data_IF_227846062558
#
_entry.id   IF_227846062558
#
_cell.length_a   1.000
_cell.length_b   1.000
_cell.length_c   1.000
_cell.angle_alpha   90.00
_cell.angle_beta   90.00
_cell.angle_gamma   90.00
#
_symmetry.space_group_name_H-M   'P 1'
#
loop_
_entity.id
_entity.type
_entity.pdbx_description
1 polymer ?
#
# COMPACT_ATOMS: atom_id res chain seq x y z
N UNK A 1 -29.41 -21.15 11.47
CA UNK A 1 -28.42 -22.05 12.86
C UNK A 1 -27.88 -22.88 11.97
N UNK A 2 -26.39 -23.46 12.94
CA UNK A 2 -25.38 -24.30 12.92
C UNK A 2 -24.55 -24.09 11.74
N UNK A 3 -23.42 -24.09 11.55
CA UNK A 3 -22.44 -24.15 12.53
C UNK A 3 -20.87 -23.75 11.66
N UNK A 4 -20.05 -23.22 12.52
CA UNK A 4 -18.38 -23.05 12.58
C UNK A 4 -17.68 -23.35 11.26
N UNK A 5 -16.79 -22.98 11.01
CA UNK A 5 -15.31 -22.51 10.98
C UNK A 5 -14.28 -24.21 10.86
N UNK A 6 -13.32 -24.46 10.08
CA UNK A 6 -11.99 -25.09 9.86
C UNK A 6 -11.09 -24.22 8.42
N UNK A 7 -10.25 -23.10 8.96
CA UNK A 7 -9.07 -23.55 9.26
C UNK A 7 -7.70 -23.99 8.30
N UNK A 8 -6.91 -23.05 7.98
CA UNK A 8 -5.96 -23.05 7.50
C UNK A 8 -4.44 -23.18 8.34
N UNK A 9 -3.69 -24.59 8.26
CA UNK A 9 -2.20 -24.59 8.09
C UNK A 9 -1.75 -26.13 7.90
N UNK A 10 -1.05 -25.53 7.06
CA UNK A 10 -0.19 -26.32 6.13
C UNK A 10 1.24 -25.69 6.03
N UNK A 11 2.08 -26.04 6.28
CA UNK A 11 3.25 -26.37 5.54
C UNK A 11 4.44 -26.55 7.31
N UNK A 12 4.80 -27.96 7.60
CA UNK A 12 6.16 -28.00 8.62
C UNK A 12 7.40 -27.49 7.58
N UNK A 13 8.06 -26.97 8.37
CA UNK A 13 9.34 -27.29 8.53
C UNK A 13 9.98 -27.45 9.85
N UNK A 14 10.74 -28.53 10.22
CA UNK A 14 11.39 -28.52 11.04
C UNK A 14 12.82 -28.78 10.78
N UNK A 15 13.95 -27.99 11.25
CA UNK A 15 15.10 -28.33 11.03
C UNK A 15 15.73 -27.86 11.91
N UNK A 16 15.93 -29.40 13.29
CA UNK A 16 17.25 -29.68 13.61
C UNK A 16 17.88 -28.95 14.81
N UNK A 17 17.63 -28.97 15.74
CA UNK A 17 18.43 -28.42 16.73
C UNK A 17 19.18 -29.99 17.31
N UNK A 18 20.12 -29.83 16.31
CA UNK A 18 21.49 -30.71 16.91
C UNK A 18 22.62 -30.35 17.31
N UNK A 19 22.62 -30.11 18.89
CA UNK A 19 24.14 -30.67 19.05
C UNK A 19 23.99 -30.66 20.64
N UNK A 20 23.98 -31.99 21.31
CA UNK A 20 24.97 -31.99 22.49
C UNK A 20 24.82 -31.57 23.91
N UNK A 21 23.46 -31.56 24.50
CA UNK A 21 23.71 -32.53 25.65
C UNK A 21 25.39 -33.23 26.20
N UNK A 22 26.28 -33.32 26.84
CA UNK A 22 26.81 -34.33 27.71
C UNK A 22 27.08 -33.23 29.11
N UNK A 23 27.16 -34.08 30.33
CA UNK A 23 27.13 -34.02 31.25
C UNK A 23 28.72 -33.47 31.76
N UNK A 24 28.64 -32.12 32.24
CA UNK A 24 29.92 -31.76 33.40
C UNK A 24 29.83 -31.07 34.80
N UNK A 25 30.32 -31.50 35.55
CA UNK A 25 30.11 -31.11 36.83
C UNK A 25 30.68 -29.94 37.33
N UNK A 26 30.31 -28.90 38.04
CA UNK A 26 30.88 -27.75 38.18
C UNK A 26 32.09 -27.49 38.74
N UNK A 27 33.47 -26.70 37.55
CA UNK A 27 34.42 -26.21 38.13
C UNK A 27 34.98 -24.81 37.29
N UNK A 28 35.53 -24.04 37.98
CA UNK A 28 35.45 -23.06 37.49
C UNK A 28 36.91 -23.34 36.61
N UNK A 29 37.19 -22.83 35.46
CA UNK A 29 38.13 -22.10 35.30
C UNK A 29 38.53 -20.83 34.15
N UNK A 30 39.24 -20.00 34.65
CA UNK A 30 39.80 -18.76 33.65
C UNK A 30 39.42 -19.04 32.40
N UNK A 31 38.91 -18.68 31.13
CA UNK A 31 39.43 -18.52 29.76
C UNK A 31 38.79 -17.41 28.63
N UNK A 32 39.20 -16.04 28.80
CA UNK A 32 39.04 -14.77 28.52
C UNK A 32 38.73 -14.33 27.09
N UNK A 33 37.34 -14.96 26.92
CA UNK A 33 36.63 -15.01 25.37
C UNK A 33 36.16 -13.65 24.71
N UNK A 34 37.71 -13.46 23.56
CA UNK A 34 37.82 -12.45 22.89
C UNK A 34 35.94 -11.76 22.10
N UNK A 35 35.36 -10.82 23.02
CA UNK A 35 34.59 -10.49 22.52
C UNK A 35 34.55 -9.89 20.82
N UNK A 36 33.99 -10.88 20.14
CA UNK A 36 33.83 -10.45 18.84
C UNK A 36 32.81 -9.04 18.63
N UNK A 37 33.09 -7.97 18.64
CA UNK A 37 32.32 -6.39 19.00
C UNK A 37 31.61 -6.95 16.94
N UNK A 38 30.87 -7.52 16.74
CA UNK A 38 30.07 -7.79 15.50
C UNK A 38 29.25 -6.30 15.36
N UNK A 39 30.09 -4.98 15.09
CA UNK A 39 29.31 -4.39 14.62
C UNK A 39 28.02 -4.39 13.48
N UNK A 40 26.96 -4.75 13.60
CA UNK A 40 25.78 -5.14 13.04
C UNK A 40 25.66 -3.69 12.23
N UNK A 41 26.61 -3.31 11.19
CA UNK A 41 26.33 -2.17 10.50
C UNK A 41 24.58 -2.44 10.18
N UNK A 42 23.82 -1.31 10.55
CA UNK A 42 22.11 -0.79 10.66
C UNK A 42 22.06 -0.73 9.24
N UNK A 43 21.17 -2.14 8.37
CA UNK A 43 20.84 -2.21 7.25
C UNK A 43 20.45 -0.32 6.97
N UNK A 44 21.23 0.44 6.09
CA UNK A 44 20.28 1.54 5.46
C UNK A 44 18.78 1.28 5.30
N UNK A 45 17.99 2.26 6.49
CA UNK A 45 16.37 2.03 5.94
C UNK A 45 16.07 2.45 4.62
N UNK A 46 15.62 1.75 3.97
CA UNK A 46 15.05 1.56 2.45
C UNK A 46 13.81 2.42 2.56
N UNK A 47 14.20 3.57 2.66
CA UNK A 47 12.97 4.92 2.46
C UNK A 47 12.82 5.04 1.17
N UNK A 48 11.29 4.12 0.88
CA UNK A 48 10.86 4.35 -0.73
C UNK A 48 10.83 5.78 -0.86
N UNK A 49 11.29 5.97 -2.38
CA UNK A 49 11.72 6.93 -3.46
C UNK A 49 10.29 7.33 -3.72
N UNK A 50 10.20 8.64 -2.83
CA UNK A 50 9.48 9.59 -3.12
C UNK A 50 9.47 10.22 -4.48
N UNK A 51 8.57 10.22 -5.32
CA UNK A 51 8.91 11.06 -6.76
C UNK A 51 8.33 12.37 -6.21
N UNK A 52 9.16 13.66 -7.40
CA UNK A 52 8.09 14.84 -6.86
C UNK A 52 6.40 15.12 -7.20
N UNK A 53 6.05 16.28 -6.88
CA UNK A 53 4.61 16.59 -7.06
C UNK A 53 4.15 16.47 -8.63
N UNK A 54 5.15 16.94 -9.35
CA UNK A 54 4.59 16.75 -11.07
C UNK A 54 5.13 16.11 -11.71
N UNK A 55 5.56 14.77 -10.83
CA UNK A 55 5.83 13.16 -11.21
C UNK A 55 4.68 12.48 -11.07
N UNK A 56 4.10 12.67 -9.67
CA UNK A 56 2.90 12.35 -9.24
C UNK A 56 1.72 12.49 -10.19
N UNK A 57 1.46 14.03 -9.94
CA UNK A 57 0.33 14.44 -11.11
C UNK A 57 0.66 13.87 -12.58
N UNK A 58 1.46 13.73 -13.22
CA UNK A 58 1.88 12.94 -14.69
C UNK A 58 1.64 11.51 -13.96
N UNK A 59 1.61 10.77 -13.04
CA UNK A 59 1.51 9.30 -13.15
C UNK A 59 -0.38 9.01 -12.65
N UNK A 60 -0.70 10.71 -12.37
CA UNK A 60 -2.32 10.84 -12.36
C UNK A 60 -3.12 10.72 -13.38
N UNK A 61 -2.44 12.03 -13.97
CA UNK A 61 -3.39 12.37 -15.29
C UNK A 61 -2.70 12.18 -16.49
N UNK A 62 -1.47 11.31 -16.86
CA UNK A 62 -0.98 11.53 -18.13
C UNK A 62 -1.29 9.64 -18.80
N UNK A 63 -1.32 9.70 -19.99
CA UNK A 63 -1.41 8.68 -20.69
C UNK A 63 -2.97 8.26 -21.17
N UNK A 64 -3.14 7.30 -22.03
CA UNK A 64 -4.59 6.67 -22.02
C UNK A 64 -5.07 6.16 -20.84
N UNK A 65 -4.58 5.15 -19.84
CA UNK A 65 -5.07 4.95 -18.83
C UNK A 65 -4.79 5.91 -17.54
N UNK A 66 -4.61 6.48 -17.65
CA UNK A 66 -4.36 7.85 -16.41
C UNK A 66 -5.27 7.16 -15.39
N UNK A 67 -4.80 7.56 -14.07
CA UNK A 67 -5.73 7.44 -12.83
C UNK A 67 -7.19 7.99 -12.90
N UNK A 68 -6.85 9.74 -12.87
CA UNK A 68 -7.65 10.49 -13.47
C UNK A 68 -9.04 9.62 -14.32
N UNK A 69 -8.42 9.35 -15.67
CA UNK A 69 -9.67 8.84 -16.61
C UNK A 69 -10.61 7.62 -15.67
N UNK A 70 -9.42 6.68 -15.04
CA UNK A 70 -10.29 5.48 -14.15
C UNK A 70 -11.42 5.86 -13.19
N UNK A 71 -11.07 6.98 -12.86
CA UNK A 71 -11.80 7.68 -11.54
C UNK A 71 -13.18 8.17 -12.65
N UNK A 72 -12.84 9.19 -13.79
CA UNK A 72 -13.87 9.30 -14.26
C UNK A 72 -15.02 8.60 -14.79
N UNK A 73 -14.69 7.78 -15.46
CA UNK A 73 -15.05 6.45 -16.19
C UNK A 73 -15.82 5.45 -14.92
N UNK A 74 -14.95 5.34 -13.71
CA UNK A 74 -15.48 4.09 -12.60
C UNK A 74 -16.57 4.85 -11.58
N UNK A 75 -16.41 6.51 -11.96
CA UNK A 75 -17.32 6.58 -9.99
C UNK A 75 -18.85 6.17 -10.85
N UNK A 76 -19.46 6.39 -12.08
CA UNK A 76 -20.97 6.11 -12.18
C UNK A 76 -21.27 4.74 -11.38
N UNK A 77 -19.84 3.58 -11.60
CA UNK A 77 -20.24 2.35 -11.56
C UNK A 77 -20.25 2.16 -9.99
N UNK A 78 -20.26 2.97 -8.99
CA UNK A 78 -20.46 3.36 -7.62
C UNK A 78 -21.60 2.92 -7.37
N UNK A 79 -22.55 2.87 -7.60
CA UNK A 79 -23.70 2.94 -8.03
C UNK A 79 -24.55 1.58 -7.53
N UNK A 80 -23.99 0.87 -8.43
CA UNK A 80 -24.17 -1.09 -8.69
C UNK A 80 -22.57 -1.39 -8.49
N UNK A 81 -22.28 -1.65 -7.33
CA UNK A 81 -20.58 -1.93 -6.87
C UNK A 81 -20.56 -3.85 -6.93
N UNK A 82 -22.17 -4.75 -6.96
CA UNK A 82 -22.00 -5.64 -7.33
C UNK A 82 -22.48 -6.05 -8.45
N UNK A 83 -22.74 -5.05 -9.42
CA UNK A 83 -22.29 -5.95 -10.92
C UNK A 83 -20.96 -6.35 -10.76
N UNK A 84 -20.92 -7.56 -11.72
CA UNK A 84 -19.09 -8.17 -11.91
C UNK A 84 -18.53 -7.59 -12.43
N UNK A 85 -19.14 -6.84 -13.74
CA UNK A 85 -18.31 -6.06 -14.27
C UNK A 85 -17.58 -4.39 -13.23
N UNK A 86 -18.65 -3.51 -13.09
CA UNK A 86 -18.53 -2.72 -12.10
C UNK A 86 -17.55 -3.16 -11.02
N UNK A 87 -17.79 -4.11 -10.78
CA UNK A 87 -16.78 -4.61 -9.32
C UNK A 87 -14.97 -4.69 -10.26
N UNK A 88 -15.34 -5.44 -11.16
CA UNK A 88 -13.67 -5.21 -11.83
C UNK A 88 -12.96 -3.88 -12.14
N UNK A 89 -13.82 -2.98 -12.40
CA UNK A 89 -13.29 -1.44 -12.91
C UNK A 89 -13.09 -1.10 -11.45
N UNK A 90 -13.82 -0.77 -10.39
CA UNK A 90 -13.47 -0.30 -9.23
C UNK A 90 -12.78 -0.78 -8.82
N UNK A 91 -12.17 -2.00 -8.55
CA UNK A 91 -11.12 -2.73 -8.15
C UNK A 91 -9.87 -2.42 -9.06
N UNK A 92 -9.76 -2.50 -10.00
CA UNK A 92 -8.72 -1.40 -11.20
C UNK A 92 -8.55 -0.46 -10.99
N UNK A 93 -9.23 0.73 -10.73
CA UNK A 93 -9.13 1.78 -9.91
C UNK A 93 -8.78 2.05 -8.73
N UNK A 94 -9.45 1.54 -8.01
CA UNK A 94 -8.70 1.54 -6.68
C UNK A 94 -7.38 0.68 -6.30
N UNK A 95 -6.55 0.03 -7.59
CA UNK A 95 -4.90 -0.25 -8.06
C UNK A 95 -4.31 0.22 -7.92
N UNK A 96 -5.07 1.02 -9.28
CA UNK A 96 -4.44 2.25 -9.57
C UNK A 96 -3.89 3.80 -8.96
N UNK A 97 -4.88 4.22 -8.12
CA UNK A 97 -5.03 4.83 -6.82
C UNK A 97 -4.04 4.60 -5.94
N UNK A 98 -3.80 3.20 -5.45
CA UNK A 98 -2.68 2.45 -4.56
C UNK A 98 -1.02 2.93 -5.44
N UNK A 99 -1.11 2.56 -6.42
CA UNK A 99 -0.03 2.87 -7.21
C UNK A 99 0.65 3.81 -7.32
N UNK A 100 -0.38 5.11 -7.52
CA UNK A 100 -0.45 6.41 -7.61
C UNK A 100 0.58 6.95 -5.87
N UNK A 101 -0.30 6.50 -5.15
CA UNK A 101 -0.06 6.50 -3.92
C UNK A 101 1.20 6.20 -3.45
N UNK A 102 1.46 5.12 -3.72
CA UNK A 102 3.16 4.49 -3.51
C UNK A 102 4.29 5.19 -2.97
N UNK A 103 4.01 6.04 -4.38
CA UNK A 103 5.52 7.04 -4.50
C UNK A 103 4.76 8.49 -4.45
N UNK A 104 3.47 8.56 -4.30
CA UNK A 104 3.64 10.37 -4.09
C UNK A 104 3.94 11.00 -2.76
N UNK A 105 4.52 12.42 -3.66
CA UNK A 105 4.80 13.25 -2.10
C UNK A 105 3.75 13.29 -1.34
N UNK A 106 4.03 13.33 0.26
CA UNK A 106 3.37 13.80 1.30
C UNK A 106 2.74 14.20 1.09
N UNK A 107 2.52 15.31 0.39
CA UNK A 107 1.55 17.02 0.57
C UNK A 107 0.33 15.95 -0.21
N UNK A 108 0.34 15.27 -1.34
CA UNK A 108 -0.44 14.90 -2.04
C UNK A 108 -1.38 14.09 -1.65
N UNK A 109 -1.07 13.44 -0.42
CA UNK A 109 -1.71 12.19 0.12
C UNK A 109 -3.00 12.03 0.59
N UNK A 110 -3.51 13.28 1.27
CA UNK A 110 -4.61 14.02 1.71
C UNK A 110 -5.65 13.83 0.72
N UNK A 111 -5.15 14.19 -0.35
CA UNK A 111 -6.44 14.35 -1.65
C UNK A 111 -6.23 12.63 -2.08
N UNK A 112 -4.89 12.73 -2.55
CA UNK A 112 -5.26 10.78 -2.92
C UNK A 112 -6.24 10.20 -2.33
N UNK A 113 -5.94 10.19 -0.76
CA UNK A 113 -7.09 9.47 0.16
C UNK A 113 -8.58 9.47 -0.26
N UNK A 114 -9.01 11.09 -0.08
CA UNK A 114 -10.29 11.23 -0.46
C UNK A 114 -10.52 10.85 -1.87
N UNK A 115 -9.90 11.08 -2.59
CA UNK A 115 -10.37 10.31 -4.18
C UNK A 115 -10.67 8.85 -4.16
N UNK A 116 -9.71 7.94 -3.51
CA UNK A 116 -9.62 6.53 -3.22
C UNK A 116 -10.55 6.14 -2.24
N UNK A 117 -10.81 6.66 -1.53
CA UNK A 117 -11.96 6.17 -0.12
C UNK A 117 -13.43 5.65 -0.92
N UNK A 118 -14.37 6.21 -1.68
CA UNK A 118 -15.17 5.67 -2.24
C UNK A 118 -15.35 4.06 -3.10
N UNK A 119 -13.90 4.08 -3.78
CA UNK A 119 -13.57 2.44 -4.24
C UNK A 119 -12.84 1.49 -3.42
N UNK A 120 -12.52 2.16 -2.40
CA UNK A 120 -12.11 1.32 -1.42
C UNK A 120 -13.16 0.64 -0.40
N UNK A 121 -13.81 1.96 -0.54
CA UNK A 121 -15.48 1.63 0.63
C UNK A 121 -16.28 0.57 -0.35
N UNK A 122 -16.12 0.71 -1.80
CA UNK A 122 -17.21 -0.14 -2.47
C UNK A 122 -15.87 -1.71 -2.59
N UNK A 123 -14.89 -1.86 -2.80
CA UNK A 123 -14.08 -3.24 -2.70
C UNK A 123 -14.31 -3.66 -1.33
N UNK A 124 -14.31 -2.91 -0.11
CA UNK A 124 -14.63 -3.26 1.14
C UNK A 124 -15.80 -3.67 1.36
N UNK A 125 -16.98 -3.60 0.93
CA UNK A 125 -18.45 -3.86 1.07
C UNK A 125 -19.04 -2.90 1.83
N UNK A 126 -18.47 -1.83 2.12
CA UNK A 126 -18.60 -0.51 2.91
C UNK A 126 -19.74 0.12 2.63
N UNK A 127 -20.06 0.88 3.33
CA UNK A 127 -20.58 2.45 2.58
C UNK A 127 -19.62 3.27 2.14
N UNK A 128 -20.02 3.06 0.70
CA UNK A 128 -19.89 3.96 -0.06
C UNK A 128 -20.69 5.43 0.05
N UNK A 129 -19.66 6.53 -0.04
CA UNK A 129 -19.96 8.16 0.16
C UNK A 129 -18.94 8.97 -1.06
N UNK A 130 -19.42 9.68 -1.54
CA UNK A 130 -18.84 10.08 -3.02
C UNK A 130 -19.03 11.67 -2.97
N UNK A 131 -19.41 11.94 -1.39
CA UNK A 131 -19.51 13.83 -1.39
C UNK A 131 -18.79 14.39 -1.53
N UNK A 132 -17.34 13.94 -1.25
CA UNK A 132 -16.12 14.74 -1.25
C UNK A 132 -15.25 14.38 -2.36
N UNK A 133 -15.42 13.45 -2.71
CA UNK A 133 -14.58 13.55 -4.05
C UNK A 133 -14.16 14.47 -4.97
N UNK A 134 -15.13 14.61 -5.65
CA UNK A 134 -15.36 16.16 -6.31
C UNK A 134 -14.17 17.12 -5.46
N UNK A 135 -14.27 18.01 -4.18
CA UNK A 135 -13.59 18.39 -3.81
C UNK A 135 -12.16 17.84 -3.55
N UNK A 136 -12.09 16.82 -3.81
CA UNK A 136 -10.53 15.77 -3.10
C UNK A 136 -9.81 15.72 -4.74
N UNK A 137 -10.41 15.70 -6.03
CA UNK A 137 -10.15 15.75 -6.69
C UNK A 137 -9.59 17.12 -7.58
N UNK A 138 -10.41 18.44 -7.41
CA UNK A 138 -10.12 19.77 -7.79
C UNK A 138 -8.96 20.46 -6.77
N UNK A 139 -9.01 19.72 -5.36
CA UNK A 139 -7.96 20.29 -4.70
C UNK A 139 -6.55 19.85 -4.85
N UNK A 140 -6.45 17.84 -5.69
CA UNK A 140 -5.31 17.56 -5.93
C UNK A 140 -5.01 18.29 -7.54
N UNK A 141 -6.02 18.77 -8.30
CA UNK A 141 -6.05 19.67 -9.52
C UNK A 141 -5.35 20.82 -9.47
N UNK A 142 -5.28 21.61 -7.96
CA UNK A 142 -4.91 22.46 -7.82
C UNK A 142 -3.58 22.51 -7.75
N UNK A 143 -3.20 21.67 -6.48
CA UNK A 143 -1.68 21.61 -6.50
C UNK A 143 -0.93 21.30 -7.59
N UNK A 144 -1.08 20.40 -8.09
CA UNK A 144 -0.77 19.70 -9.55
C UNK A 144 -0.01 21.59 -10.26
N UNK A 145 -1.56 22.23 -10.42
CA UNK A 145 -0.93 23.39 -10.94
C UNK A 145 -0.19 24.39 -10.49
N UNK A 146 -0.02 24.35 -9.28
CA UNK A 146 0.54 24.78 -8.27
C UNK A 146 2.19 24.49 -8.22
N UNK A 147 2.76 23.30 -8.18
CA UNK A 147 3.57 22.64 -8.58
C UNK A 147 4.14 23.07 -10.21
N UNK A 148 3.58 24.10 -11.23
CA UNK A 148 3.89 23.93 -12.18
C UNK A 148 3.28 22.66 -13.42
N UNK A 149 2.61 22.04 -12.67
CA UNK A 149 2.33 20.48 -14.26
C UNK A 149 1.45 21.48 -15.04
N UNK A 150 2.08 20.44 -16.14
CA UNK A 150 1.44 21.28 -17.55
C UNK A 150 0.19 20.06 -17.86
N UNK A 151 -1.31 20.38 -17.52
CA UNK A 151 -2.46 19.75 -18.47
C UNK A 151 -1.96 19.56 -19.50
N UNK A 152 -2.13 18.24 -20.28
CA UNK A 152 -2.53 17.80 -21.78
C UNK A 152 -3.54 18.60 -22.38
N UNK A 153 -3.70 19.38 -23.25
CA UNK A 153 -4.86 19.67 -23.81
C UNK A 153 -5.85 19.35 -25.02
#
# INVERSE_FOLDING_TARGET
MRKFLAATAALSCALLLASCASPTDPASDDTATPETTTTTEAASEVTPAVVSVTTTCNMFYGGEYSAERLVTETTPLLETPEDEAAAAAIYTTRERLIAVQNFADPDLQENLNGIKAPFEAAVQEATIDTSSLQESLDAFRAQCTEAGYAFAS
#
